data_IF_002442842023
#
_entry.id   IF_002442842023
#
_cell.length_a   1.000
_cell.length_b   1.000
_cell.length_c   1.000
_cell.angle_alpha   90.00
_cell.angle_beta   90.00
_cell.angle_gamma   90.00
#
_symmetry.space_group_name_H-M   'P 1'
#
loop_
_entity.id
_entity.type
_entity.pdbx_description
1 polymer ?
#
# COMPACT_ATOMS: atom_id res chain seq x y z
N UNK A 1 -11.72 -13.01 -58.29
CA UNK A 1 -10.52 -12.23 -57.82
C UNK A 1 -8.92 -12.32 -58.79
N UNK A 2 -9.01 -10.72 -58.81
CA UNK A 2 -7.92 -10.43 -59.75
C UNK A 2 -6.82 -10.99 -59.74
N UNK A 3 -6.14 -11.39 -61.12
CA UNK A 3 -4.70 -10.84 -61.92
C UNK A 3 -3.76 -10.96 -61.45
N UNK A 4 -3.09 -11.62 -61.25
CA UNK A 4 -2.30 -11.87 -62.20
C UNK A 4 -0.66 -10.71 -61.71
N UNK A 5 0.76 -11.20 -62.37
CA UNK A 5 1.97 -10.84 -62.80
C UNK A 5 3.05 -10.30 -62.27
N UNK A 6 4.42 -11.28 -61.89
CA UNK A 6 5.91 -10.94 -61.44
C UNK A 6 6.18 -9.84 -63.33
N UNK A 7 7.04 -9.04 -62.49
CA UNK A 7 7.94 -8.57 -63.41
C UNK A 7 8.85 -7.63 -62.87
N UNK A 8 10.54 -8.29 -63.38
CA UNK A 8 11.56 -7.65 -62.48
C UNK A 8 11.76 -6.17 -63.61
N UNK A 9 12.93 -5.26 -62.91
CA UNK A 9 13.80 -4.36 -63.95
C UNK A 9 14.31 -3.61 -62.74
N UNK A 10 15.59 -3.86 -62.67
CA UNK A 10 17.32 -3.69 -63.05
C UNK A 10 17.57 -2.28 -62.89
N UNK A 11 18.27 -1.32 -62.27
CA UNK A 11 19.47 -1.25 -63.00
C UNK A 11 20.64 -0.20 -61.97
N UNK A 12 22.02 -0.84 -62.05
CA UNK A 12 22.99 -0.51 -61.83
C UNK A 12 23.12 1.03 -61.82
N UNK A 13 24.94 1.78 -61.25
CA UNK A 13 26.15 2.00 -61.38
C UNK A 13 26.87 2.50 -59.84
N UNK A 14 28.09 1.88 -59.59
CA UNK A 14 28.97 2.54 -59.67
C UNK A 14 29.77 3.32 -58.56
N UNK A 15 30.61 3.34 -58.21
CA UNK A 15 31.56 4.29 -56.86
C UNK A 15 32.01 4.32 -56.16
N UNK A 16 33.07 4.08 -55.24
CA UNK A 16 34.46 3.84 -55.44
C UNK A 16 35.29 3.75 -54.24
N UNK A 17 36.46 2.80 -54.41
CA UNK A 17 37.63 2.59 -53.63
C UNK A 17 38.15 4.07 -52.94
N UNK A 18 38.59 4.15 -51.53
CA UNK A 18 39.75 4.58 -50.79
C UNK A 18 40.04 5.94 -50.66
N UNK A 19 39.63 6.15 -50.44
CA UNK A 19 40.69 7.59 -49.77
C UNK A 19 40.80 7.49 -48.15
N UNK A 20 41.67 7.59 -47.68
CA UNK A 20 41.97 7.47 -45.76
C UNK A 20 42.56 8.88 -45.54
N UNK A 21 41.70 9.77 -44.83
CA UNK A 21 42.34 11.27 -43.93
C UNK A 21 41.93 10.81 -42.50
N UNK A 22 42.71 10.59 -41.81
CA UNK A 22 43.08 11.05 -40.00
C UNK A 22 42.80 11.99 -39.76
N UNK A 23 41.53 12.22 -39.17
CA UNK A 23 40.94 13.17 -38.19
C UNK A 23 40.81 12.71 -37.06
N UNK A 24 41.58 12.88 -36.28
CA UNK A 24 41.79 12.69 -34.89
C UNK A 24 40.28 13.46 -34.27
N UNK A 25 39.36 12.79 -34.22
CA UNK A 25 38.32 13.82 -33.04
C UNK A 25 38.59 13.41 -32.35
N UNK A 26 39.17 14.61 -31.25
CA UNK A 26 38.88 14.73 -29.60
C UNK A 26 37.62 14.69 -29.32
N UNK A 27 37.12 13.39 -29.23
CA UNK A 27 36.09 13.37 -28.07
C UNK A 27 36.28 14.64 -26.79
N UNK A 28 35.67 15.77 -27.04
CA UNK A 28 35.59 16.35 -25.84
C UNK A 28 34.54 15.38 -24.94
N UNK A 29 34.80 14.97 -24.17
CA UNK A 29 33.91 14.54 -23.03
C UNK A 29 32.65 15.35 -22.36
N UNK A 30 31.81 15.67 -22.96
CA UNK A 30 30.92 16.14 -22.48
C UNK A 30 30.50 15.67 -20.82
N UNK A 31 31.68 16.43 -19.71
CA UNK A 31 31.33 15.97 -18.58
C UNK A 31 29.78 16.08 -17.78
N UNK A 32 29.04 15.38 -17.56
CA UNK A 32 27.87 15.68 -17.29
C UNK A 32 28.30 16.20 -15.75
N UNK A 33 26.82 17.28 -15.67
CA UNK A 33 27.13 17.96 -14.16
C UNK A 33 27.15 17.18 -12.88
N UNK A 34 27.95 17.30 -12.25
CA UNK A 34 28.69 16.64 -10.94
C UNK A 34 27.80 16.54 -10.13
N UNK A 35 27.10 15.10 -10.12
CA UNK A 35 25.75 14.48 -9.65
C UNK A 35 25.93 15.11 -8.19
N UNK A 36 24.30 15.55 -8.06
CA UNK A 36 23.86 16.08 -6.82
C UNK A 36 23.93 15.32 -5.91
N UNK A 37 24.51 14.90 -4.77
CA UNK A 37 25.53 13.89 -4.42
C UNK A 37 24.66 13.84 -3.55
N UNK A 38 23.38 12.73 -3.39
CA UNK A 38 22.42 12.07 -2.73
C UNK A 38 23.51 11.10 -2.49
N UNK A 39 23.92 10.99 -1.14
CA UNK A 39 23.77 10.08 0.11
C UNK A 39 22.77 9.13 -0.03
N UNK A 40 23.23 7.73 -1.04
CA UNK A 40 22.61 6.28 -1.03
C UNK A 40 21.44 6.44 -0.14
N UNK A 41 20.39 6.67 -0.05
CA UNK A 41 19.40 7.17 0.96
C UNK A 41 19.60 6.16 1.70
N UNK A 42 19.65 4.70 1.06
CA UNK A 42 19.68 3.25 1.69
C UNK A 42 20.97 3.33 1.76
N UNK A 43 21.81 2.06 2.08
CA UNK A 43 23.34 0.92 1.84
C UNK A 43 22.15 -0.02 0.60
N UNK A 44 23.03 -0.78 0.36
CA UNK A 44 22.96 -2.25 -0.51
C UNK A 44 21.59 -2.71 0.16
N UNK A 45 22.50 -3.31 1.32
CA UNK A 45 21.86 -4.42 2.25
C UNK A 45 20.20 -4.56 2.53
N UNK A 46 19.54 -5.32 2.09
CA UNK A 46 17.76 -5.89 2.35
C UNK A 46 17.52 -5.06 3.83
N UNK A 47 16.36 -4.53 4.18
CA UNK A 47 16.45 -4.80 5.85
C UNK A 47 15.37 -5.63 6.46
N UNK A 48 15.30 -6.18 6.96
CA UNK A 48 14.09 -6.90 7.19
C UNK A 48 13.68 -7.09 8.93
N UNK A 49 12.84 -7.25 9.83
CA UNK A 49 12.31 -7.26 11.56
C UNK A 49 13.94 -7.48 11.71
N UNK A 50 14.18 -6.90 12.94
CA UNK A 50 15.46 -7.02 13.52
C UNK A 50 16.67 -5.62 13.17
N UNK A 51 16.38 -5.86 12.22
CA UNK A 51 17.35 -4.50 11.34
C UNK A 51 17.67 -3.45 12.26
N UNK A 52 18.60 -3.10 12.87
CA UNK A 52 19.26 -2.04 13.25
C UNK A 52 20.09 -1.00 12.64
N UNK A 53 19.81 0.93 12.60
CA UNK A 53 20.50 1.26 12.15
C UNK A 53 20.00 2.69 11.40
N UNK A 54 20.93 3.42 10.82
CA UNK A 54 20.72 4.98 9.90
C UNK A 54 20.04 4.47 8.70
N UNK A 55 20.25 3.30 8.40
CA UNK A 55 18.73 3.14 6.86
C UNK A 55 17.73 2.69 7.84
N UNK A 56 17.49 1.98 8.65
CA UNK A 56 15.83 2.21 9.28
C UNK A 56 15.53 3.47 10.22
N UNK A 57 16.46 3.84 10.25
CA UNK A 57 15.88 5.95 10.70
C UNK A 57 15.41 6.24 9.41
N UNK A 58 15.90 6.17 8.77
CA UNK A 58 15.67 6.67 6.76
C UNK A 58 14.19 6.30 6.87
N UNK A 59 14.18 4.65 6.70
CA UNK A 59 12.98 4.12 6.72
C UNK A 59 11.90 4.60 7.10
N UNK A 60 11.57 4.75 8.19
CA UNK A 60 10.71 5.01 9.13
C UNK A 60 10.92 6.64 9.27
N UNK A 61 11.63 7.41 9.09
CA UNK A 61 11.11 8.96 8.85
C UNK A 61 10.40 8.63 7.25
N UNK A 62 11.20 8.27 6.18
CA UNK A 62 9.94 8.12 4.92
C UNK A 62 9.31 7.62 5.11
N UNK A 63 8.26 6.80 5.68
CA UNK A 63 7.24 6.17 5.76
C UNK A 63 6.65 6.96 6.93
N UNK A 64 7.12 7.88 7.60
CA UNK A 64 6.64 8.57 8.33
C UNK A 64 5.73 9.90 7.82
N UNK A 65 6.56 10.58 7.21
CA UNK A 65 6.54 11.37 5.88
C UNK A 65 4.83 10.62 4.95
N UNK A 66 5.12 9.74 4.37
CA UNK A 66 4.19 9.88 3.70
C UNK A 66 3.26 8.82 4.55
N UNK A 67 2.79 9.03 5.75
CA UNK A 67 1.57 8.33 6.65
C UNK A 67 1.27 7.03 7.12
N UNK A 68 2.36 6.33 6.55
CA UNK A 68 2.20 4.98 6.92
C UNK A 68 2.89 4.52 8.32
N UNK A 69 3.40 5.21 9.04
CA UNK A 69 4.74 4.84 10.44
C UNK A 69 4.04 6.05 11.33
N UNK A 70 3.48 5.67 12.26
CA UNK A 70 3.19 6.26 13.47
C UNK A 70 4.07 6.33 15.09
N UNK A 71 4.62 5.65 14.41
CA UNK A 71 5.86 5.48 15.54
C UNK A 71 7.39 6.70 15.79
N UNK A 72 7.87 5.69 17.06
CA UNK A 72 9.31 6.92 17.04
C UNK A 72 9.91 6.72 15.90
N UNK A 73 11.16 7.52 15.74
CA UNK A 73 11.98 7.17 14.45
C UNK A 73 13.16 7.08 15.58
N UNK A 74 13.58 5.84 15.91
CA UNK A 74 14.62 5.18 16.49
C UNK A 74 15.58 4.48 16.13
N UNK A 75 15.55 3.70 14.77
CA UNK A 75 16.16 3.54 14.00
C UNK A 75 16.42 1.77 14.60
N UNK A 76 15.17 1.35 14.86
CA UNK A 76 14.83 -0.28 15.02
C UNK A 76 13.54 -0.59 14.53
N UNK A 77 14.23 -1.66 13.48
CA UNK A 77 13.21 -2.17 12.69
C UNK A 77 12.12 -3.20 13.78
N UNK A 78 11.20 -3.13 14.27
CA UNK A 78 10.05 -3.49 15.42
C UNK A 78 9.51 -4.05 13.99
N UNK A 79 8.05 -4.65 15.08
CA UNK A 79 6.94 -4.90 14.10
C UNK A 79 5.96 -4.09 13.67
N UNK A 80 6.06 -2.47 14.37
CA UNK A 80 5.30 -1.68 13.60
C UNK A 80 6.31 -0.79 12.89
N UNK A 81 7.60 -0.97 12.33
CA UNK A 81 7.84 -0.78 10.75
C UNK A 81 7.89 -1.94 9.99
N UNK A 82 7.81 -2.82 10.49
CA UNK A 82 7.25 -4.59 9.66
C UNK A 82 5.84 -3.60 8.98
N UNK A 83 4.49 -3.21 9.85
CA UNK A 83 3.23 -3.53 9.42
C UNK A 83 3.48 -1.85 8.51
N UNK A 84 4.40 -1.20 8.50
CA UNK A 84 3.94 0.23 7.99
C UNK A 84 5.13 -0.18 6.58
N UNK A 85 5.81 -0.73 6.75
CA UNK A 85 6.54 -1.08 5.68
C UNK A 85 5.56 -1.98 4.40
N UNK A 86 4.79 -3.15 4.62
CA UNK A 86 3.89 -3.72 4.28
C UNK A 86 2.66 -2.89 3.69
N UNK A 87 2.12 -1.93 4.79
CA UNK A 87 1.32 -1.16 3.98
C UNK A 87 1.98 -0.42 3.08
N UNK A 88 2.80 0.38 3.05
CA UNK A 88 3.85 0.90 2.06
C UNK A 88 3.65 -0.04 0.36
N UNK A 89 4.14 -1.01 1.26
CA UNK A 89 4.28 -2.35 -0.15
C UNK A 89 3.14 -2.39 -1.18
N UNK A 90 1.77 -2.45 -0.31
CA UNK A 90 0.46 -2.64 -1.00
C UNK A 90 0.05 -1.39 -1.36
N UNK A 91 0.61 0.01 -0.63
CA UNK A 91 -0.43 0.92 -1.53
C UNK A 91 0.49 1.26 -2.64
N UNK A 92 1.47 0.70 -2.85
CA UNK A 92 2.24 1.32 -4.29
C UNK A 92 2.38 0.27 -5.27
N UNK A 93 1.39 -0.92 -5.07
CA UNK A 93 1.23 -2.28 -5.99
C UNK A 93 3.00 -3.35 -5.87
N UNK A 94 3.89 -2.92 -4.96
CA UNK A 94 4.93 -3.98 -4.53
C UNK A 94 4.48 -5.31 -3.78
N UNK A 95 5.68 -6.24 -3.91
CA UNK A 95 5.49 -7.93 -3.05
C UNK A 95 5.18 -7.15 -1.41
N UNK A 96 4.41 -7.69 -1.27
CA UNK A 96 4.19 -6.89 0.48
C UNK A 96 4.84 -8.09 1.59
N UNK A 97 6.17 -8.20 1.21
CA UNK A 97 6.83 -9.38 2.74
C UNK A 97 7.50 -8.52 3.44
N UNK A 98 7.36 -7.99 3.39
CA UNK A 98 8.12 -6.70 4.95
C UNK A 98 9.32 -6.24 4.66
N UNK A 99 9.77 -6.78 3.46
CA UNK A 99 11.67 -6.62 3.26
C UNK A 99 11.87 -5.65 2.54
N UNK A 100 12.65 -4.67 3.15
CA UNK A 100 13.02 -3.55 1.96
C UNK A 100 13.90 -3.70 1.39
N UNK A 101 13.76 -4.50 0.21
CA UNK A 101 14.94 -4.52 -0.66
C UNK A 101 14.56 -3.50 -2.25
N UNK A 102 15.82 -3.56 -2.76
CA UNK A 102 15.80 -2.48 -4.02
C UNK A 102 14.86 -1.79 -4.82
N UNK A 103 13.77 -2.64 -5.08
CA UNK A 103 11.82 -2.40 -5.25
C UNK A 103 12.02 -1.01 -4.41
N UNK A 104 11.69 -1.24 -3.03
CA UNK A 104 11.00 -0.66 -1.97
C UNK A 104 11.88 0.55 -1.82
N UNK A 105 13.36 0.32 -1.79
CA UNK A 105 13.88 1.47 -1.96
C UNK A 105 14.19 2.70 -2.60
N UNK A 106 13.35 1.94 -3.91
CA UNK A 106 13.41 3.04 -5.08
C UNK A 106 12.07 3.68 -5.00
N UNK A 107 11.37 3.03 -4.81
CA UNK A 107 9.62 3.28 -4.68
C UNK A 107 9.78 4.45 -3.55
N UNK A 108 10.37 4.01 -2.42
CA UNK A 108 10.68 5.07 -1.04
C UNK A 108 11.15 6.65 -1.12
N UNK A 109 12.46 6.55 -2.59
CA UNK A 109 12.86 7.40 -2.55
C UNK A 109 11.95 7.88 -3.60
N UNK A 110 11.46 7.70 -4.68
CA UNK A 110 10.47 8.43 -5.41
C UNK A 110 9.22 9.04 -5.43
N UNK A 111 8.62 8.71 -3.74
CA UNK A 111 7.79 9.22 -3.15
C UNK A 111 8.16 9.90 -2.20
N UNK A 112 9.65 10.34 -1.81
CA UNK A 112 9.81 10.88 -1.15
C UNK A 112 11.25 12.00 -1.46
N UNK A 113 11.07 12.24 -2.88
CA UNK A 113 12.35 12.49 -3.32
C UNK A 113 12.73 14.22 -2.22
N UNK A 114 12.03 15.08 -2.07
CA UNK A 114 12.15 16.15 -1.23
C UNK A 114 12.61 15.63 0.56
N UNK A 115 12.91 14.49 1.01
CA UNK A 115 12.63 13.77 2.31
C UNK A 115 14.00 14.19 3.10
N UNK A 116 13.93 14.72 4.04
CA UNK A 116 15.67 15.21 4.88
C UNK A 116 15.19 14.81 6.10
N UNK A 117 16.67 13.70 7.00
CA UNK A 117 15.93 13.74 8.36
C UNK A 117 15.71 14.50 9.41
N UNK A 118 15.85 15.89 9.07
CA UNK A 118 15.60 16.81 10.11
C UNK A 118 13.70 17.11 9.77
N UNK A 119 13.44 16.86 8.81
CA UNK A 119 11.59 16.92 8.80
C UNK A 119 10.74 15.99 9.40
N UNK A 120 11.56 15.75 10.51
CA UNK A 120 10.55 15.02 11.51
C UNK A 120 11.36 14.80 12.75
N UNK A 121 11.67 16.17 13.04
CA UNK A 121 12.30 16.93 14.49
C UNK A 121 11.16 18.33 14.92
N UNK A 122 11.19 18.11 16.23
CA UNK A 122 10.05 19.02 16.65
C UNK A 122 10.70 20.59 16.46
N UNK A 123 11.00 20.87 15.27
CA UNK A 123 11.07 22.84 15.34
C UNK A 123 9.95 23.62 15.36
N UNK A 124 10.30 24.57 16.64
CA UNK A 124 9.28 25.72 17.01
C UNK A 124 9.09 26.61 15.56
N UNK A 125 7.45 26.48 15.57
CA UNK A 125 7.37 27.27 14.40
C UNK A 125 7.49 27.92 13.60
N UNK A 126 7.49 27.48 12.18
CA UNK A 126 7.33 28.52 10.86
C UNK A 126 6.19 27.63 10.45
N UNK A 127 4.85 27.89 10.31
CA UNK A 127 3.89 27.43 9.41
C UNK A 127 4.15 28.49 8.17
N UNK A 128 3.97 27.15 6.85
CA UNK A 128 3.40 27.34 5.51
C UNK A 128 3.53 26.01 4.90
N UNK A 129 2.20 25.73 4.09
CA UNK A 129 2.05 24.83 3.34
C UNK A 129 2.04 23.17 3.25
N UNK A 130 1.80 22.29 3.55
CA UNK A 130 1.71 21.00 3.21
C UNK A 130 1.24 21.38 1.41
N UNK A 131 2.13 19.97 0.79
CA UNK A 131 1.89 19.83 -0.31
C UNK A 131 1.34 18.74 -0.10
N UNK A 132 0.40 19.04 -1.15
CA UNK A 132 -1.19 18.21 -1.57
C UNK A 132 -0.12 16.28 -1.64
N UNK A 133 -0.32 15.77 -1.06
CA UNK A 133 -0.40 14.02 -1.13
C UNK A 133 -1.31 13.97 -2.55
N UNK A 134 -0.25 13.32 -3.63
CA UNK A 134 -0.95 13.02 -5.40
C UNK A 134 -0.95 11.75 -5.19
N UNK A 135 -2.19 11.38 -4.73
CA UNK A 135 -2.61 9.56 -4.57
C UNK A 135 -2.41 9.71 -6.04
N UNK A 136 -1.19 8.20 -6.36
CA UNK A 136 -1.53 8.10 -7.82
C UNK A 136 -2.48 7.14 -7.55
N UNK A 137 -3.99 6.99 -8.48
CA UNK A 137 -5.16 6.33 -8.60
C UNK A 137 -4.33 4.98 -9.15
N UNK A 138 -4.22 4.24 -8.51
CA UNK A 138 -4.17 2.53 -8.89
C UNK A 138 -4.78 1.66 -9.30
N UNK A 139 -4.99 1.12 -10.71
CA UNK A 139 -5.97 0.37 -11.70
C UNK A 139 -6.57 -0.23 -10.41
N UNK A 140 -8.79 0.36 -10.34
CA UNK A 140 -9.19 -0.44 -9.40
C UNK A 140 -10.28 -1.68 -10.33
N UNK A 141 -10.43 -2.48 -9.98
CA UNK A 141 -10.90 -3.35 -10.22
C UNK A 141 -12.35 -3.24 -10.73
N UNK A 142 -13.64 -3.84 -11.32
CA UNK A 142 -14.88 -4.01 -11.88
C UNK A 142 -15.55 -3.19 -10.59
N UNK A 143 -15.40 -3.35 -9.54
CA UNK A 143 -16.29 -3.08 -8.07
C UNK A 143 -15.56 -2.14 -7.38
N UNK A 144 -14.56 -1.44 -7.89
CA UNK A 144 -13.74 -0.20 -7.21
C UNK A 144 -12.64 -0.02 -6.04
N UNK A 145 -12.38 -1.75 -6.11
CA UNK A 145 -11.25 -2.19 -5.38
C UNK A 145 -9.92 -3.00 -5.47
N UNK A 146 -9.59 -2.60 -5.68
CA UNK A 146 -8.05 -3.45 -6.30
C UNK A 146 -8.07 -4.82 -5.49
N UNK A 147 -7.00 -5.99 -6.19
CA UNK A 147 -6.92 -6.81 -5.81
C UNK A 147 -6.12 -7.19 -4.48
N UNK A 148 -5.58 -5.99 -4.35
CA UNK A 148 -4.83 -6.02 -2.48
C UNK A 148 -5.66 -5.57 -1.58
N UNK A 149 -6.53 -4.80 -2.02
CA UNK A 149 -8.21 -4.56 -0.98
C UNK A 149 -9.31 -5.25 -0.66
N UNK A 150 -9.15 -6.56 -2.23
CA UNK A 150 -10.36 -7.87 -1.62
C UNK A 150 -9.11 -8.61 -0.88
N UNK A 151 -8.17 -8.78 -0.97
CA UNK A 151 -7.09 -9.48 0.08
C UNK A 151 -7.09 -9.30 1.25
N UNK A 152 -6.95 -7.76 1.29
CA UNK A 152 -6.69 -7.26 3.15
C UNK A 152 -8.38 -6.80 3.51
N UNK A 153 -9.30 -7.10 3.24
CA UNK A 153 -10.20 -7.18 3.40
C UNK A 153 -10.60 -8.64 3.57
N UNK A 154 -10.34 -9.78 2.71
CA UNK A 154 -10.49 -10.93 3.38
C UNK A 154 -9.59 -11.42 4.96
N UNK A 155 -8.54 -10.60 4.69
CA UNK A 155 -7.55 -10.81 6.13
C UNK A 155 -8.25 -10.39 7.40
N UNK A 156 -8.63 -9.30 7.09
CA UNK A 156 -9.61 -8.43 8.55
C UNK A 156 -10.69 -9.60 8.86
N UNK A 157 -11.57 -9.78 7.77
CA UNK A 157 -12.58 -10.44 8.07
C UNK A 157 -12.27 -12.03 8.63
N UNK A 158 -11.49 -12.85 7.73
CA UNK A 158 -10.84 -14.49 8.41
C UNK A 158 -10.65 -13.84 9.89
N UNK A 159 -9.71 -12.51 10.40
CA UNK A 159 -9.56 -12.89 11.72
C UNK A 159 -10.53 -12.41 12.86
N UNK A 160 -11.28 -11.70 12.45
CA UNK A 160 -12.49 -10.91 13.14
C UNK A 160 -14.14 -12.33 13.13
N UNK A 161 -14.02 -12.94 12.07
CA UNK A 161 -15.30 -13.87 11.99
C UNK A 161 -14.84 -15.08 11.78
N UNK A 162 -13.21 -15.49 12.39
CA UNK A 162 -13.24 -16.92 12.54
C UNK A 162 -13.88 -17.86 13.48
N UNK A 163 -14.42 -18.80 12.88
CA UNK A 163 -14.94 -19.90 13.15
C UNK A 163 -16.90 -18.75 13.64
N UNK A 164 -17.20 -17.68 13.39
CA UNK A 164 -18.80 -17.28 13.13
C UNK A 164 -19.58 -17.61 11.97
N UNK A 165 -20.67 -17.87 11.90
CA UNK A 165 -21.09 -18.65 10.21
C UNK A 165 -20.95 -17.22 9.45
N UNK A 166 -21.21 -18.21 8.17
CA UNK A 166 -20.74 -17.46 6.91
C UNK A 166 -21.42 -15.81 6.74
N UNK A 167 -23.29 -16.02 7.25
CA UNK A 167 -23.71 -14.22 7.52
C UNK A 167 -22.69 -13.47 8.52
N UNK A 168 -22.09 -14.03 9.42
CA UNK A 168 -21.70 -13.11 10.05
C UNK A 168 -20.18 -12.44 9.47
N UNK A 169 -19.52 -13.41 8.79
CA UNK A 169 -18.57 -12.83 7.86
C UNK A 169 -18.71 -11.66 6.69
N UNK A 170 -19.55 -11.92 6.51
CA UNK A 170 -20.37 -11.51 5.24
C UNK A 170 -20.53 -9.92 5.95
N UNK A 171 -21.19 -9.63 7.18
CA UNK A 171 -21.90 -8.73 8.35
C UNK A 171 -20.65 -8.03 8.25
N UNK A 172 -19.41 -8.39 9.07
CA UNK A 172 -17.81 -7.84 9.09
C UNK A 172 -17.68 -7.20 8.03
N UNK A 173 -17.54 -8.03 6.68
CA UNK A 173 -17.31 -7.56 5.55
C UNK A 173 -18.04 -6.08 5.39
N UNK A 174 -19.17 -6.26 5.71
CA UNK A 174 -20.38 -5.12 5.11
C UNK A 174 -19.90 -4.09 6.09
N UNK A 175 -19.44 -3.90 7.14
CA UNK A 175 -19.17 -2.91 8.02
C UNK A 175 -18.10 -2.14 7.75
N UNK A 176 -16.81 -3.07 7.20
CA UNK A 176 -15.31 -2.19 7.05
C UNK A 176 -16.45 -1.19 5.45
N UNK A 177 -17.03 -1.63 4.76
CA UNK A 177 -17.41 -1.41 3.65
C UNK A 177 -18.20 0.50 3.85
N UNK A 178 -19.05 0.20 5.00
CA UNK A 178 -20.35 1.09 5.08
C UNK A 178 -19.54 1.99 6.08
N UNK A 179 -18.20 1.67 6.58
CA UNK A 179 -17.35 2.80 7.22
C UNK A 179 -16.69 3.33 6.05
N UNK A 180 -16.41 2.79 4.77
CA UNK A 180 -15.14 3.95 3.51
C UNK A 180 -16.31 4.52 2.86
N UNK A 181 -17.71 4.43 3.05
CA UNK A 181 -18.90 4.78 2.46
C UNK A 181 -19.29 6.38 3.67
N UNK A 182 -18.88 5.86 4.75
CA UNK A 182 -19.13 6.70 5.82
C UNK A 182 -18.24 8.16 6.39
N UNK A 183 -18.59 9.38 6.40
CA UNK A 183 -17.84 10.93 6.36
C UNK A 183 -17.22 11.05 7.84
N UNK A 184 -17.22 10.03 8.69
CA UNK A 184 -16.92 9.79 10.53
C UNK A 184 -15.76 8.67 10.34
N UNK A 185 -15.47 7.91 8.73
CA UNK A 185 -14.42 7.18 8.96
C UNK A 185 -13.51 7.42 8.22
N UNK A 186 -12.17 6.65 7.51
CA UNK A 186 -11.53 6.82 6.55
C UNK A 186 -12.05 6.55 5.15
N UNK A 187 -11.53 6.79 3.88
CA UNK A 187 -12.51 6.47 2.66
C UNK A 187 -11.46 5.38 1.74
N UNK A 188 -11.03 4.47 2.43
CA UNK A 188 -9.72 3.58 2.15
C UNK A 188 -9.67 2.11 2.97
N UNK A 189 -9.74 1.75 2.29
CA UNK A 189 -9.79 -0.02 2.99
C UNK A 189 -8.76 0.00 3.78
N UNK A 190 -7.13 0.19 4.01
CA UNK A 190 -6.24 0.29 4.30
C UNK A 190 -6.76 1.30 5.66
N UNK A 191 -7.30 2.45 5.34
CA UNK A 191 -7.53 3.64 6.10
C UNK A 191 -8.08 3.07 7.83
N UNK A 192 -9.57 2.45 6.78
CA UNK A 192 -9.97 1.48 7.93
C UNK A 192 -9.25 0.33 8.81
N UNK A 193 -8.91 -0.52 8.11
CA UNK A 193 -8.30 -1.70 9.08
C UNK A 193 -7.01 -1.36 9.84
N UNK A 194 -5.84 -0.24 9.64
CA UNK A 194 -5.21 0.55 10.27
C UNK A 194 -5.51 1.62 11.30
N UNK A 195 -6.90 1.77 11.58
CA UNK A 195 -7.31 2.31 12.47
C UNK A 195 -6.73 1.87 13.51
N UNK A 196 -6.49 2.58 14.78
CA UNK A 196 -6.02 1.98 16.36
C UNK A 196 -7.03 1.64 16.93
N UNK A 197 -6.94 0.08 17.40
CA UNK A 197 -7.88 -0.90 17.84
C UNK A 197 -8.79 -1.16 16.84
N UNK A 198 -9.07 -0.87 15.88
CA UNK A 198 -10.36 -1.38 14.88
C UNK A 198 -10.29 -2.74 14.86
N UNK A 199 -9.04 -3.26 14.49
CA UNK A 199 -9.17 -4.82 14.75
C UNK A 199 -7.62 -5.69 15.41
N UNK A 200 -8.30 -6.63 16.11
CA UNK A 200 -7.08 -6.78 17.06
C UNK A 200 -5.85 -7.47 16.27
N UNK A 201 -6.44 -8.43 15.56
CA UNK A 201 -5.57 -8.78 14.21
C UNK A 201 -4.35 -8.36 13.51
N UNK A 202 -4.45 -7.28 13.78
CA UNK A 202 -3.72 -5.87 13.24
C UNK A 202 -2.87 -6.12 14.08
N UNK A 203 -2.60 -5.78 15.50
CA UNK A 203 -1.27 -5.59 16.46
C UNK A 203 -0.60 -6.46 16.45
N UNK A 204 -1.32 -8.07 16.70
CA UNK A 204 -0.82 -9.03 16.67
C UNK A 204 -0.18 -9.39 15.10
N UNK A 205 -0.47 -8.81 14.50
CA UNK A 205 0.39 -9.37 13.03
C UNK A 205 0.00 -10.28 12.53
N UNK A 206 -1.21 -10.94 13.14
CA UNK A 206 -1.94 -12.10 12.21
C UNK A 206 -2.80 -11.72 11.27
N UNK A 207 -3.20 -10.47 10.63
CA UNK A 207 -3.82 -9.72 9.47
C UNK A 207 -3.22 -10.26 8.50
N UNK A 208 -1.90 -10.61 8.61
CA UNK A 208 -1.04 -11.22 7.29
C UNK A 208 -1.19 -12.64 7.08
N UNK A 209 -2.40 -13.78 7.62
CA UNK A 209 -2.23 -14.53 7.62
C UNK A 209 -3.25 -14.76 5.95
N UNK A 210 -2.53 -16.25 5.17
CA UNK A 210 -3.56 -16.40 4.03
C UNK A 210 -4.97 -16.26 4.39
N UNK A 211 -6.34 -15.68 3.89
CA UNK A 211 -7.58 -16.32 4.27
C UNK A 211 -8.17 -17.23 3.64
N UNK A 212 -8.81 -17.57 4.09
CA UNK A 212 -9.54 -19.18 4.03
C UNK A 212 -10.50 -18.66 2.67
N UNK A 213 -11.19 -19.80 1.95
CA UNK A 213 -11.98 -19.28 0.67
C UNK A 213 -13.61 -18.84 1.29
N UNK A 214 -13.43 -19.00 2.44
CA UNK A 214 -15.14 -19.05 3.14
C UNK A 214 -14.89 -17.15 3.35
N UNK A 215 -14.07 -16.50 4.05
CA UNK A 215 -13.66 -15.35 4.01
C UNK A 215 -13.52 -14.39 2.96
N UNK A 216 -12.45 -14.72 1.41
CA UNK A 216 -12.59 -14.38 0.29
C UNK A 216 -13.73 -14.46 -0.22
N UNK A 217 -14.95 -15.21 -0.19
CA UNK A 217 -16.23 -15.51 -0.67
C UNK A 217 -17.21 -14.51 0.10
N UNK A 218 -17.01 -14.57 1.34
CA UNK A 218 -17.84 -13.51 2.56
C UNK A 218 -17.50 -11.74 1.40
N UNK A 219 -16.58 -11.50 1.55
CA UNK A 219 -15.75 -10.20 1.01
C UNK A 219 -16.85 -9.74 -0.43
N UNK A 220 -16.50 -10.74 -1.35
CA UNK A 220 -16.93 -10.69 -2.70
C UNK A 220 -18.78 -10.40 -2.69
N UNK A 221 -19.09 -11.26 -1.57
CA UNK A 221 -20.45 -10.94 -1.75
C UNK A 221 -21.22 -9.75 -0.77
N UNK A 222 -19.81 -9.17 -0.31
CA UNK A 222 -20.53 -7.49 0.51
C UNK A 222 -20.19 -6.66 -0.30
N UNK A 223 -19.42 -7.08 -0.75
CA UNK A 223 -18.67 -5.78 -2.55
C UNK A 223 -19.71 -5.75 -3.28
N UNK A 224 -20.37 -6.91 -3.95
CA UNK A 224 -21.54 -7.41 -4.56
C UNK A 224 -22.47 -6.90 -3.93
N UNK A 225 -22.98 -6.53 -2.79
CA UNK A 225 -23.66 -5.63 -2.24
C UNK A 225 -24.80 -6.03 -1.31
N UNK A 226 -24.24 -7.87 -0.65
CA UNK A 226 -25.09 -7.87 0.53
C UNK A 226 -24.56 -7.14 1.25
N UNK A 227 -25.58 -6.58 2.51
CA UNK A 227 -25.36 -6.42 3.72
C UNK A 227 -26.38 -6.60 4.65
N UNK A 228 -25.75 -7.85 5.38
CA UNK A 228 -26.66 -8.95 6.62
C UNK A 228 -26.59 -8.04 8.15
N UNK A 229 -25.85 -7.18 8.10
CA UNK A 229 -25.54 -6.13 9.34
C UNK A 229 -26.46 -5.02 9.36
N UNK A 230 -27.30 -4.11 8.05
CA UNK A 230 -28.01 -3.58 8.12
C UNK A 230 -28.02 -2.36 8.12
N UNK A 231 -26.74 -2.20 7.96
CA UNK A 231 -26.33 -0.72 7.53
C UNK A 231 -24.91 -0.04 8.55
N UNK A 232 -24.95 -1.62 9.09
CA UNK A 232 -23.97 -0.99 10.70
C UNK A 232 -22.34 -0.57 10.81
N UNK A 233 -22.14 0.12 11.71
CA UNK A 233 -20.72 0.76 11.37
C UNK A 233 -19.77 0.39 12.57
N UNK A 234 -20.22 -0.69 13.39
CA UNK A 234 -19.63 -1.11 14.97
C UNK A 234 -20.61 -2.47 14.93
N UNK A 235 -19.66 -3.29 15.53
CA UNK A 235 -19.89 -4.70 15.88
C UNK A 235 -19.17 -5.18 17.19
N UNK A 236 -19.85 -5.53 17.94
CA UNK A 236 -18.63 -6.05 19.46
C UNK A 236 -19.17 -7.63 20.26
N UNK A 237 -18.91 -8.15 20.51
CA UNK A 237 -18.77 -9.78 21.21
C UNK A 237 -19.38 -9.13 22.63
N UNK A 238 -20.63 -9.21 23.01
CA UNK A 238 -21.19 -8.98 24.18
C UNK A 238 -20.58 -10.00 25.34
N UNK A 239 -20.23 -10.90 25.23
CA UNK A 239 -18.98 -11.71 26.18
C UNK A 239 -18.07 -11.25 26.27
N UNK A 240 -17.43 -10.66 25.62
CA UNK A 240 -16.02 -9.70 26.01
C UNK A 240 -16.05 -8.65 26.13
N UNK A 241 -16.58 -7.67 25.32
CA UNK A 241 -16.90 -6.03 25.48
C UNK A 241 -17.04 -5.66 26.39
N UNK A 242 -16.17 -5.18 27.52
CA UNK A 242 -15.93 -3.97 28.21
C UNK A 242 -16.37 -2.55 28.28
N UNK A 243 -16.39 -1.85 26.70
CA UNK A 243 -16.38 -0.14 26.44
C UNK A 243 -18.14 -0.07 27.05
N UNK A 244 -18.41 0.75 28.09
CA UNK A 244 -19.63 1.30 28.40
C UNK A 244 -20.05 2.14 26.79
N UNK A 245 -19.34 2.70 26.28
CA UNK A 245 -19.68 3.31 24.88
C UNK A 245 -20.39 2.62 23.61
N UNK A 246 -19.61 0.99 23.92
CA UNK A 246 -20.29 0.23 22.41
C UNK A 246 -21.50 -0.01 22.86
N UNK A 247 -21.58 -0.42 24.38
CA UNK A 247 -23.30 -0.81 24.60
C UNK A 247 -24.19 -0.04 24.66
N UNK A 248 -23.66 1.14 24.22
CA UNK A 248 -24.25 2.85 24.25
C UNK A 248 -24.82 2.79 22.72
N UNK A 249 -24.42 2.49 21.70
CA UNK A 249 -24.75 2.28 20.41
C UNK A 249 -25.92 1.61 19.88
N UNK A 250 -26.82 2.28 19.04
CA UNK A 250 -28.11 1.52 18.76
C UNK A 250 -28.03 -0.09 18.38
N UNK A 251 -28.69 -0.99 18.58
CA UNK A 251 -28.26 -1.87 18.24
C UNK A 251 -29.03 -2.49 17.28
N UNK A 252 -28.84 -2.94 16.18
CA UNK A 252 -29.36 -3.03 14.97
C UNK A 252 -29.81 -4.93 15.34
N UNK A 253 -29.22 -5.77 15.19
CA UNK A 253 -29.06 -7.34 14.96
C UNK A 253 -27.67 -7.83 15.99
N UNK A 254 -28.19 -9.62 16.30
CA UNK A 254 -26.93 -10.21 16.56
C UNK A 254 -27.15 -11.24 15.37
N UNK A 255 -25.78 -11.66 14.67
CA UNK A 255 -25.13 -12.30 14.12
C UNK A 255 -24.16 -12.75 14.66
N UNK A 256 -24.45 -14.84 15.08
CA UNK A 256 -23.48 -15.43 15.28
C UNK A 256 -22.89 -14.74 16.59
N UNK A 257 -21.43 -15.10 17.15
CA UNK A 257 -21.37 -14.20 18.62
C UNK A 257 -21.60 -12.29 18.89
N UNK A 258 -21.27 -11.68 17.62
CA UNK A 258 -21.79 -10.57 17.31
C UNK A 258 -22.76 -9.33 17.67
N UNK A 259 -23.19 -8.38 18.29
CA UNK A 259 -24.22 -7.29 17.79
C UNK A 259 -23.29 -6.48 17.17
N UNK A 260 -24.20 -5.91 15.92
CA UNK A 260 -23.91 -4.93 14.96
C UNK A 260 -24.93 -4.04 15.53
N UNK A 261 -24.09 -2.54 15.10
CA UNK A 261 -24.87 -1.48 15.19
C UNK A 261 -24.33 -0.02 14.57
N UNK A 262 -25.21 0.86 15.13
CA UNK A 262 -25.10 2.35 13.94
C UNK A 262 -24.47 3.16 15.37
#
# INVERSE_FOLDING_TARGET
>A
MKRRTIYRILLSVLAMALMLSSGATSLSAMAAPPDETAVPAFGPGVLKPGAKGKDVNELQGRLKLLGFYTGPINGVFTHRTYLAVRLFQYRFGLKVDGSVGPKTKLMLWKATKHWTPSMTEPKKQIAKKAAPATGTKLPRSSNGFSQNDLKLLAQAVYAEGRGEPYVGQVAIASVILNRIESDKFPDTVSGIIFQPLAFEAVADGQIWMEPDETAKKAVMDAVNGWDPSGGALYYFNPARATSKWIWSRPQIKTIGKHIFCR
#
